data_IF_032924336365
#
_entry.id   IF_032924336365
#
_cell.length_a   1.000
_cell.length_b   1.000
_cell.length_c   1.000
_cell.angle_alpha   90.00
_cell.angle_beta   90.00
_cell.angle_gamma   90.00
#
_symmetry.space_group_name_H-M   'P 1'
#
loop_
_entity.id
_entity.type
_entity.pdbx_description
1 polymer ?
#
# COMPACT_ATOMS: atom_id res chain seq x y z
N UNK A 1 0.26 -14.65 2.68
CA UNK A 1 -1.35 -14.75 1.56
C UNK A 1 -0.48 -15.77 0.91
N UNK A 2 0.49 -15.62 0.28
CA UNK A 2 0.91 -16.88 -0.94
C UNK A 2 1.02 -18.39 -0.03
N UNK A 3 1.07 -18.53 1.33
CA UNK A 3 0.76 -20.05 1.34
C UNK A 3 -0.96 -20.13 1.38
N UNK A 4 -1.93 -19.47 1.67
CA UNK A 4 -3.27 -19.55 1.58
C UNK A 4 -3.56 -19.55 0.32
N UNK A 5 -3.59 -19.02 -0.70
CA UNK A 5 -3.46 -18.93 -1.85
C UNK A 5 -3.28 -20.06 -2.73
N UNK A 6 -2.09 -21.01 -1.97
CA UNK A 6 -1.48 -21.92 -2.82
C UNK A 6 -2.10 -23.30 -2.24
N UNK A 7 -2.74 -23.20 -0.78
CA UNK A 7 -3.56 -24.03 -0.23
C UNK A 7 -5.28 -24.26 -0.69
N UNK A 8 -5.25 -23.07 -1.33
CA UNK A 8 -6.88 -22.87 -1.71
C UNK A 8 -6.85 -23.83 -3.54
N UNK A 9 -5.66 -23.02 -4.13
CA UNK A 9 -5.23 -23.85 -5.79
C UNK A 9 -5.10 -25.19 -5.61
N UNK A 10 -4.39 -25.29 -4.39
CA UNK A 10 -4.05 -27.06 -4.34
C UNK A 10 -5.24 -27.62 -4.07
N UNK A 11 -6.35 -27.29 -2.93
CA UNK A 11 -7.46 -27.91 -3.01
C UNK A 11 -7.93 -27.54 -4.05
N UNK A 12 -8.43 -26.87 -4.49
CA UNK A 12 -9.01 -26.55 -6.22
C UNK A 12 -8.61 -27.55 -7.47
N UNK A 13 -7.32 -27.93 -7.32
CA UNK A 13 -6.41 -28.66 -8.32
C UNK A 13 -6.90 -29.75 -8.13
N UNK A 14 -6.98 -30.60 -6.73
CA UNK A 14 -7.09 -32.03 -5.82
C UNK A 14 -8.84 -32.33 -6.59
N UNK A 15 -9.63 -31.40 -6.16
CA UNK A 15 -11.50 -31.67 -6.46
C UNK A 15 -11.26 -31.72 -8.35
N UNK A 16 -10.29 -30.61 -8.88
CA UNK A 16 -10.66 -30.71 -10.49
C UNK A 16 -10.19 -31.88 -10.87
N UNK A 17 -9.15 -32.50 -10.53
CA UNK A 17 -8.16 -33.68 -10.55
C UNK A 17 -9.15 -34.74 -10.83
N UNK A 18 -9.75 -34.70 -9.28
CA UNK A 18 -11.14 -35.75 -9.46
C UNK A 18 -12.10 -35.86 -10.37
N UNK A 19 -12.50 -34.92 -10.54
CA UNK A 19 -13.24 -34.36 -11.95
C UNK A 19 -13.18 -34.12 -13.37
N UNK A 20 -11.96 -34.27 -13.68
CA UNK A 20 -11.55 -34.12 -14.80
C UNK A 20 -11.00 -35.41 -15.78
N UNK A 21 -11.55 -36.48 -14.91
CA UNK A 21 -11.58 -38.16 -15.55
C UNK A 21 -13.37 -37.90 -16.19
N UNK A 22 -14.28 -37.06 -15.58
CA UNK A 22 -15.64 -37.21 -15.99
C UNK A 22 -16.13 -36.41 -16.81
N UNK A 23 -15.71 -34.67 -17.02
CA UNK A 23 -16.07 -33.95 -17.99
C UNK A 23 -15.17 -33.06 -18.63
N UNK A 24 -15.01 -32.51 -19.99
CA UNK A 24 -14.38 -31.59 -20.52
C UNK A 24 -14.14 -30.17 -19.79
N UNK A 25 -15.03 -29.67 -19.40
CA UNK A 25 -14.97 -28.28 -18.20
C UNK A 25 -14.05 -28.75 -16.68
N UNK A 26 -13.52 -29.76 -16.47
CA UNK A 26 -12.59 -29.94 -14.86
C UNK A 26 -11.53 -30.33 -16.06
N UNK A 27 -11.04 -30.78 -16.85
CA UNK A 27 -10.12 -31.14 -18.04
C UNK A 27 -9.28 -29.85 -18.57
N UNK A 28 -10.07 -28.96 -19.03
CA UNK A 28 -9.83 -27.88 -19.52
C UNK A 28 -9.46 -27.09 -18.00
N UNK A 29 -9.72 -26.87 -17.32
CA UNK A 29 -9.22 -25.94 -16.02
C UNK A 29 -8.58 -27.05 -15.54
N UNK A 30 -7.90 -28.00 -15.38
CA UNK A 30 -6.82 -28.93 -14.84
C UNK A 30 -5.55 -28.19 -15.42
N UNK A 31 -6.42 -28.22 -16.58
CA UNK A 31 -4.81 -27.85 -17.79
C UNK A 31 -4.62 -26.46 -17.91
N UNK A 32 -5.13 -25.70 -17.52
CA UNK A 32 -4.79 -24.39 -17.30
C UNK A 32 -4.26 -24.05 -16.05
N UNK A 33 -4.99 -24.46 -14.90
CA UNK A 33 -4.10 -24.46 -13.65
C UNK A 33 -2.61 -25.12 -13.23
N UNK A 34 -2.52 -26.14 -14.33
CA UNK A 34 -1.37 -26.61 -14.51
C UNK A 34 -0.44 -26.10 -15.67
N UNK A 35 -0.69 -24.95 -16.14
CA UNK A 35 -0.06 -24.51 -17.02
C UNK A 35 1.54 -23.57 -16.58
N UNK A 36 2.32 -23.15 -17.24
CA UNK A 36 3.56 -22.41 -16.46
C UNK A 36 2.15 -21.10 -16.87
N UNK A 37 2.11 -20.77 -17.69
CA UNK A 37 1.59 -19.43 -18.19
C UNK A 37 0.01 -19.45 -17.01
N UNK A 38 -0.51 -20.23 -16.21
CA UNK A 38 -1.12 -19.20 -15.06
C UNK A 38 -0.26 -19.09 -14.11
N UNK A 39 1.01 -19.86 -13.54
CA UNK A 39 1.56 -19.75 -12.55
C UNK A 39 2.35 -18.38 -12.60
N UNK A 40 2.87 -18.13 -13.70
CA UNK A 40 3.46 -16.78 -14.26
C UNK A 40 2.59 -15.48 -14.31
N UNK A 41 1.45 -15.47 -14.18
CA UNK A 41 -0.02 -14.34 -14.13
C UNK A 41 0.07 -14.56 -12.80
N UNK A 42 0.21 -15.57 -11.71
CA UNK A 42 -0.26 -16.18 -10.26
C UNK A 42 1.09 -14.77 -9.58
N UNK A 43 2.08 -15.05 -10.07
CA UNK A 43 3.53 -14.62 -9.45
C UNK A 43 3.20 -12.99 -9.35
N UNK A 44 3.30 -12.71 -10.75
CA UNK A 44 3.23 -10.92 -11.08
C UNK A 44 1.80 -10.37 -10.56
N UNK A 45 1.05 -10.99 -10.51
CA UNK A 45 -0.49 -10.38 -9.64
C UNK A 45 0.03 -9.97 -8.00
N UNK A 46 0.73 -11.36 -7.38
CA UNK A 46 1.06 -11.34 -6.01
C UNK A 46 2.24 -10.22 -6.14
N UNK A 47 3.57 -9.96 -7.43
CA UNK A 47 4.19 -9.00 -7.36
C UNK A 47 3.93 -7.64 -7.06
N UNK A 48 2.92 -7.24 -7.93
CA UNK A 48 1.94 -6.30 -7.87
C UNK A 48 1.29 -5.77 -6.71
N UNK A 49 0.26 -6.78 -6.29
CA UNK A 49 -0.64 -6.49 -4.77
C UNK A 49 0.37 -6.31 -3.68
N UNK A 50 1.91 -7.29 -3.63
CA UNK A 50 2.22 -7.02 -2.56
C UNK A 50 2.78 -5.65 -1.73
N UNK A 51 3.21 -5.09 -2.48
CA UNK A 51 3.65 -3.45 -2.47
C UNK A 51 1.76 -2.53 -2.00
N UNK A 52 0.85 -2.89 -2.27
CA UNK A 52 -0.31 -1.94 -2.32
C UNK A 52 -0.59 -2.73 -1.16
N UNK A 53 -0.86 -3.82 -0.49
CA UNK A 53 -1.25 -4.73 1.03
C UNK A 53 -0.19 -4.26 1.55
N UNK A 54 0.80 -3.72 1.58
CA UNK A 54 2.09 -3.53 2.70
C UNK A 54 1.58 -1.83 3.33
N UNK A 55 0.96 -1.34 2.88
CA UNK A 55 0.22 0.13 2.57
C UNK A 55 -1.21 -0.02 3.24
N UNK A 56 -1.89 -0.54 2.46
CA UNK A 56 -3.20 -0.94 3.46
C UNK A 56 -3.12 -1.12 4.66
N UNK A 57 -2.10 -2.80 5.26
CA UNK A 57 -1.78 -2.84 6.22
C UNK A 57 -1.21 -2.00 7.21
N UNK A 58 -0.77 -1.19 6.74
CA UNK A 58 -0.33 0.38 7.53
C UNK A 58 -1.35 1.59 7.87
N UNK A 59 -2.16 1.59 7.22
CA UNK A 59 -3.43 2.19 7.28
C UNK A 59 -4.95 1.76 7.70
N UNK A 60 -4.34 0.65 8.35
CA UNK A 60 -5.12 -0.36 9.30
C UNK A 60 -4.79 -0.39 10.72
N UNK A 61 -3.04 0.27 10.82
CA UNK A 61 -2.97 0.09 12.46
C UNK A 61 -3.52 1.24 13.07
N UNK A 62 -3.69 1.00 14.56
CA UNK A 62 -3.78 2.18 14.96
C UNK A 62 -2.63 3.06 15.32
N UNK A 63 -2.84 4.22 15.49
CA UNK A 63 -1.40 5.34 15.58
C UNK A 63 -0.94 6.53 14.75
N UNK A 64 0.23 6.68 15.28
CA UNK A 64 0.36 7.47 14.11
C UNK A 64 0.99 7.20 12.85
N UNK A 65 0.45 6.39 11.68
CA UNK A 65 0.40 6.10 10.95
C UNK A 65 0.21 6.77 9.65
N UNK A 66 -0.31 8.25 9.47
CA UNK A 66 -0.52 8.78 8.14
C UNK A 66 0.34 9.55 7.73
N UNK A 67 1.72 10.03 8.29
CA UNK A 67 2.70 10.67 7.81
C UNK A 67 3.74 9.81 7.06
N UNK A 68 3.81 8.19 7.03
CA UNK A 68 4.59 7.38 7.20
C UNK A 68 3.44 6.70 5.97
N UNK A 69 1.89 6.48 5.45
CA UNK A 69 1.52 6.28 4.26
C UNK A 69 1.77 7.22 3.51
N UNK A 70 1.84 8.32 3.49
CA UNK A 70 2.68 9.73 2.52
C UNK A 70 3.68 9.25 2.13
N UNK A 71 4.67 8.98 2.71
CA UNK A 71 6.13 8.44 2.21
C UNK A 71 6.12 7.04 1.45
N UNK A 72 4.94 6.64 1.87
CA UNK A 72 5.35 5.10 1.22
C UNK A 72 4.16 5.12 -0.11
N UNK A 73 3.32 6.17 -0.67
CA UNK A 73 2.79 6.31 -1.43
C UNK A 73 3.52 6.63 -3.09
N UNK A 74 4.63 7.20 -2.99
CA UNK A 74 5.53 7.33 -4.09
C UNK A 74 6.41 6.24 -4.01
N UNK A 75 6.92 5.48 -2.94
CA UNK A 75 7.86 4.68 -2.96
C UNK A 75 7.39 3.40 -3.33
N UNK A 76 6.15 3.39 -3.24
CA UNK A 76 5.02 1.86 -4.16
C UNK A 76 5.52 2.31 -5.25
N UNK A 77 4.98 3.44 -5.80
CA UNK A 77 4.83 3.54 -7.25
C UNK A 77 6.22 3.49 -7.90
N UNK A 78 7.27 4.12 -7.24
CA UNK A 78 8.38 3.23 -7.80
C UNK A 78 8.99 2.09 -7.63
N UNK A 79 8.69 0.77 -7.15
CA UNK A 79 8.40 -0.41 -6.60
C UNK A 79 7.44 -0.81 -7.80
N UNK A 80 7.04 0.00 -7.79
CA UNK A 80 5.77 -1.11 -9.11
C UNK A 80 6.39 -0.89 -10.74
N UNK A 81 6.89 0.65 -10.73
CA UNK A 81 7.26 1.07 -12.05
C UNK A 81 8.65 0.11 -12.17
N UNK A 82 9.40 -0.40 -11.51
CA UNK A 82 10.68 -1.59 -11.39
C UNK A 82 10.61 -2.81 -11.90
N UNK A 83 9.25 -3.07 -11.30
CA UNK A 83 8.63 -4.63 -11.78
C UNK A 83 8.88 -4.75 -13.21
N UNK A 84 9.79 -5.96 -13.43
CA UNK A 84 9.74 -6.77 -15.07
C UNK A 84 8.46 -7.15 -15.28
N UNK A 85 7.36 -7.03 -15.43
CA UNK A 85 6.14 -7.68 -15.66
C UNK A 85 5.65 -8.20 -17.01
N UNK A 86 5.11 -9.36 -17.47
CA UNK A 86 4.45 -9.15 -18.81
C UNK A 86 3.03 -8.80 -19.24
N UNK A 87 2.20 -8.18 -18.03
CA UNK A 87 1.62 -7.96 -18.52
C UNK A 87 1.23 -6.36 -18.51
N UNK A 88 1.90 -5.74 -19.12
CA UNK A 88 2.13 -3.89 -19.43
C UNK A 88 0.36 -3.18 -18.87
N UNK A 89 -0.62 -3.97 -20.26
CA UNK A 89 -1.87 -2.75 -19.99
C UNK A 89 -1.98 -2.54 -18.52
N UNK A 90 -2.54 -3.97 -17.82
CA UNK A 90 -3.18 -4.04 -16.68
C UNK A 90 -2.21 -3.42 -15.59
N UNK A 91 -0.61 -3.06 -15.79
CA UNK A 91 -0.33 -2.41 -14.99
C UNK A 91 -0.71 -0.82 -14.95
N UNK A 92 -0.77 -0.02 -15.85
CA UNK A 92 -1.08 1.45 -16.14
C UNK A 92 -2.11 1.23 -15.56
N UNK A 93 -3.47 0.99 -15.61
CA UNK A 93 -4.62 0.52 -15.22
C UNK A 93 -4.41 0.67 -13.84
N UNK A 94 -3.52 -0.37 -12.93
CA UNK A 94 -3.26 -0.26 -11.53
C UNK A 94 -2.64 0.58 -11.04
N UNK A 95 -2.04 1.23 -11.95
CA UNK A 95 -1.18 2.78 -11.69
C UNK A 95 -1.87 3.88 -11.35
N UNK A 96 -2.85 3.88 -12.39
CA UNK A 96 -4.30 4.83 -12.39
C UNK A 96 -5.31 4.75 -10.91
N UNK A 97 -5.89 3.80 -11.02
CA UNK A 97 -6.46 3.72 -9.23
C UNK A 97 -5.69 3.64 -8.20
N UNK A 98 -3.95 3.22 -8.38
CA UNK A 98 -3.43 3.55 -7.12
C UNK A 98 -3.62 5.40 -6.99
N UNK A 99 -3.15 6.23 -7.56
CA UNK A 99 -3.00 7.42 -8.26
C UNK A 99 -4.34 7.68 -7.77
N UNK A 100 -5.38 7.36 -7.83
CA UNK A 100 -6.84 7.61 -7.47
C UNK A 100 -7.51 7.22 -6.26
N UNK A 101 -6.66 6.35 -6.10
CA UNK A 101 -7.05 6.07 -3.96
C UNK A 101 -5.63 7.02 -3.28
N UNK A 102 -4.45 6.97 -4.10
CA UNK A 102 -3.69 7.47 -3.09
C UNK A 102 -4.20 9.37 -3.28
N UNK A 103 -5.25 9.97 -4.19
CA UNK A 103 -5.93 11.13 -4.32
C UNK A 103 -6.75 11.55 -2.96
N UNK A 104 -7.34 10.18 -2.77
CA UNK A 104 -8.59 10.10 -1.55
C UNK A 104 -7.79 10.22 -0.33
N UNK A 105 -6.81 9.60 0.00
CA UNK A 105 -5.79 9.80 0.89
C UNK A 105 -4.50 10.95 1.65
N UNK A 106 -4.81 11.90 0.46
CA UNK A 106 -3.98 13.12 -0.06
C UNK A 106 -5.05 13.92 0.46
N UNK A 107 -4.59 14.24 1.69
CA UNK A 107 -4.65 15.75 2.21
C UNK A 107 -3.37 16.48 3.08
N UNK A 108 -4.10 17.94 3.40
CA UNK A 108 -3.35 18.46 4.05
C UNK A 108 -2.84 18.08 5.41
N UNK A 109 -3.36 17.53 5.87
CA UNK A 109 -3.28 16.66 7.23
C UNK A 109 -2.24 15.36 7.37
N UNK A 110 -2.43 14.70 5.98
CA UNK A 110 -1.58 13.56 5.81
C UNK A 110 0.00 13.87 5.16
N UNK A 111 0.23 15.51 4.56
CA UNK A 111 1.20 16.23 4.56
C UNK A 111 1.73 16.84 6.09
N UNK A 112 1.00 17.41 6.52
CA UNK A 112 0.69 17.77 7.88
C UNK A 112 1.73 16.98 8.81
N UNK A 113 1.15 15.73 8.54
CA UNK A 113 1.56 14.61 9.38
C UNK A 113 3.38 14.26 9.31
N UNK A 114 3.24 13.86 7.57
CA UNK A 114 4.30 13.87 7.21
C UNK A 114 5.43 14.66 7.61
N UNK A 115 5.51 16.14 7.24
CA UNK A 115 6.43 17.06 7.98
C UNK A 115 6.44 17.00 9.33
N UNK A 116 5.62 16.58 9.90
CA UNK A 116 5.73 16.19 11.35
C UNK A 116 6.45 15.35 12.29
N UNK A 117 6.59 14.51 11.25
CA UNK A 117 6.81 13.02 11.60
C UNK A 117 8.54 12.93 11.98
N UNK A 118 8.84 12.82 13.38
CA UNK A 118 10.61 12.44 13.47
C UNK A 118 11.56 12.19 12.70
N UNK A 119 10.95 10.26 12.28
CA UNK A 119 11.04 9.68 11.42
C UNK A 119 11.75 10.46 9.73
N UNK A 120 10.92 11.16 9.42
CA UNK A 120 10.97 11.65 8.15
C UNK A 120 11.41 13.21 7.82
N UNK A 121 11.94 13.68 9.17
CA UNK A 121 12.43 15.19 9.34
C UNK A 121 13.64 15.16 8.24
N UNK A 122 14.53 14.58 8.05
CA UNK A 122 15.58 15.11 7.72
C UNK A 122 15.12 14.82 5.74
N UNK A 123 14.50 13.68 5.96
CA UNK A 123 13.63 13.55 4.03
C UNK A 123 12.81 14.58 3.97
N UNK A 124 12.06 15.16 4.70
CA UNK A 124 10.90 16.60 4.76
C UNK A 124 12.18 17.85 4.32
N UNK A 125 13.24 18.02 4.71
CA UNK A 125 14.02 18.83 4.25
C UNK A 125 14.51 18.80 3.09
N UNK A 126 14.55 18.10 2.20
CA UNK A 126 14.18 17.78 1.15
C UNK A 126 13.33 17.68 0.45
N UNK A 127 12.04 18.12 0.27
CA UNK A 127 10.49 17.16 -0.13
C UNK A 127 10.42 18.34 -0.99
N UNK A 128 9.30 17.62 -1.76
CA UNK A 128 8.83 17.96 -2.66
C UNK A 128 8.47 19.28 -2.34
N UNK A 129 7.46 20.48 -3.34
CA UNK A 129 6.64 21.17 -3.36
C UNK A 129 5.60 21.46 -2.37
N UNK A 130 4.85 20.01 -2.75
CA UNK A 130 3.32 19.76 -2.55
C UNK A 130 3.43 19.37 -0.71
N UNK A 131 4.22 18.60 -0.35
CA UNK A 131 4.48 18.32 1.48
C UNK A 131 4.74 19.64 2.07
N UNK A 132 5.28 20.72 1.50
CA UNK A 132 5.04 22.14 1.82
C UNK A 132 3.98 22.79 1.93
N UNK A 133 3.32 23.14 0.83
CA UNK A 133 1.91 23.66 0.55
C UNK A 133 1.05 22.60 1.17
N UNK A 134 0.84 21.84 1.38
CA UNK A 134 0.04 20.87 2.46
C UNK A 134 0.12 21.73 3.67
N UNK A 135 1.47 21.25 4.03
CA UNK A 135 1.80 21.80 5.25
C UNK A 135 1.11 23.47 5.63
N UNK A 136 1.18 24.17 4.84
CA UNK A 136 1.25 25.46 4.71
C UNK A 136 -0.43 25.91 4.70
N UNK A 137 -0.88 24.75 3.96
CA UNK A 137 -2.71 24.26 4.23
C UNK A 137 -3.07 24.94 5.89
N UNK A 138 -2.26 23.28 6.43
CA UNK A 138 -2.73 22.95 7.87
C UNK A 138 -2.58 24.44 8.48
N UNK A 139 -1.34 25.18 8.56
CA UNK A 139 -1.28 26.18 9.27
C UNK A 139 -2.33 27.32 8.69
N UNK A 140 -3.00 27.68 7.82
CA UNK A 140 -4.15 28.39 7.26
C UNK A 140 -4.84 28.01 8.29
N UNK A 141 -5.40 26.77 8.06
CA UNK A 141 -6.77 26.31 8.75
C UNK A 141 -6.87 26.38 10.03
N UNK A 142 -5.74 26.30 10.88
CA UNK A 142 -5.52 26.33 11.98
C UNK A 142 -5.88 28.37 12.33
N UNK A 143 -5.04 28.80 11.60
CA UNK A 143 -5.61 30.41 11.59
C UNK A 143 -6.73 30.88 11.38
N UNK A 144 -7.49 30.30 10.70
CA UNK A 144 -8.87 30.57 10.18
C UNK A 144 -9.46 29.94 11.13
N UNK A 145 -9.21 29.20 11.88
CA UNK A 145 -10.34 28.23 13.17
C UNK A 145 -10.79 27.36 12.22
N UNK A 146 -10.71 27.00 11.27
CA UNK A 146 -11.24 25.53 10.21
C UNK A 146 -10.92 24.61 11.31
N UNK A 147 -9.54 24.36 11.60
CA UNK A 147 -8.70 23.07 12.80
C UNK A 147 -8.94 23.68 13.78
N UNK A 148 -9.31 22.86 14.42
CA UNK A 148 -9.58 22.86 16.14
C UNK A 148 -7.82 22.86 16.19
N UNK A 149 -7.41 23.88 17.34
CA UNK A 149 -5.79 23.41 18.14
C UNK A 149 -6.27 22.52 19.11
N UNK A 150 -7.25 21.80 19.16
CA UNK A 150 -7.05 20.09 19.73
C UNK A 150 -7.11 19.08 19.17
N UNK A 151 -7.19 18.83 18.13
CA UNK A 151 -6.63 18.07 16.45
C UNK A 151 -5.12 18.05 16.40
N UNK A 152 -4.75 19.44 15.94
CA UNK A 152 -3.33 19.41 15.87
C UNK A 152 -2.52 19.35 17.13
N UNK A 153 -2.68 19.85 18.41
CA UNK A 153 -2.01 19.36 19.62
C UNK A 153 -2.16 17.98 19.80
N UNK A 154 -2.87 17.38 19.21
CA UNK A 154 -3.24 15.93 19.41
C UNK A 154 -2.29 15.08 18.14
N UNK A 155 -2.32 15.91 16.85
CA UNK A 155 -1.25 14.97 15.91
C UNK A 155 0.03 15.46 15.82
N UNK A 156 0.47 16.57 17.09
CA UNK A 156 1.59 16.90 17.06
C UNK A 156 2.01 16.16 18.70
N UNK A 157 1.50 15.72 19.28
CA UNK A 157 1.54 14.89 20.20
C UNK A 157 2.09 13.27 19.91
N UNK A 158 0.78 13.49 18.68
CA UNK A 158 0.96 11.67 18.81
C UNK A 158 2.36 11.25 17.54
N UNK A 159 2.75 12.46 17.33
CA UNK A 159 4.22 12.27 16.29
C UNK A 159 5.40 12.45 17.12
N UNK A 160 4.89 13.13 18.40
CA UNK A 160 6.26 13.35 18.64
C UNK A 160 6.76 13.12 20.00
N UNK A 161 6.15 12.03 20.69
CA UNK A 161 5.94 11.10 21.54
C UNK A 161 6.61 10.25 21.52
N UNK A 162 7.43 8.53 21.89
CA UNK A 162 7.68 7.63 22.09
C UNK A 162 6.93 6.54 21.42
N UNK A 163 6.24 7.30 20.26
CA UNK A 163 4.91 6.02 20.02
C UNK A 163 6.49 5.14 18.26
N UNK A 164 7.22 5.61 18.16
CA UNK A 164 7.94 5.95 16.47
C UNK A 164 9.16 4.52 16.94
N UNK A 165 9.44 4.24 18.20
CA UNK A 165 10.23 3.31 17.93
C UNK A 165 9.67 1.61 18.07
N UNK A 166 8.28 1.32 18.54
CA UNK A 166 7.61 0.18 18.95
C UNK A 166 7.44 -0.28 16.73
N UNK A 167 7.39 1.03 15.93
CA UNK A 167 6.61 1.02 14.86
C UNK A 167 7.77 0.64 13.99
N UNK A 168 9.01 1.27 13.91
CA UNK A 168 10.02 1.35 13.12
C UNK A 168 10.76 -0.15 13.24
N UNK A 169 10.80 -0.48 14.37
CA UNK A 169 11.38 -2.17 14.21
C UNK A 169 10.41 -2.87 14.23
N UNK A 170 8.85 -3.16 14.32
CA UNK A 170 8.42 -3.89 13.09
C UNK A 170 8.08 -3.45 11.57
N UNK A 171 8.46 -2.45 11.60
CA UNK A 171 8.29 -2.37 9.73
C UNK A 171 10.04 -3.23 9.16
N UNK A 172 10.79 -3.49 9.50
CA UNK A 172 12.15 -3.64 9.14
C UNK A 172 12.91 -4.52 9.64
N UNK A 173 11.43 -5.20 10.14
CA UNK A 173 11.48 -6.81 10.82
C UNK A 173 10.76 -7.47 10.34
N UNK A 174 11.24 -8.10 8.49
CA UNK A 174 10.65 -9.40 8.67
C UNK A 174 11.16 -9.34 7.25
#
# INVERSE_FOLDING_TARGET
MLCLMRGCIMACLEYTRKKAVCTHKAKYVSNFILSAFFWRNVKETIAICAPILKVLRLADREGATMGLIYELMDRIMEEISKLNISIRERLDEIKALWITRCNMLHSPFHAGAYVLNPIMREKCLDSDGEANDGWMDVLIYLKMGILKSKVFFFMSTAYTNHAQYIFWSNYNGS
#
